data_IF_479279089386
#
_entry.id   IF_479279089386
#
_cell.length_a   1.000
_cell.length_b   1.000
_cell.length_c   1.000
_cell.angle_alpha   90.00
_cell.angle_beta   90.00
_cell.angle_gamma   90.00
#
_symmetry.space_group_name_H-M   'P 1'
#
loop_
_entity.id
_entity.type
_entity.pdbx_description
1 polymer ?
#
# COMPACT_ATOMS: atom_id res chain seq x y z
N UNK A 1 -16.48 12.84 6.85
CA UNK A 1 -15.15 12.57 6.84
C UNK A 1 -15.55 11.05 7.00
N UNK A 2 -15.33 10.14 6.27
CA UNK A 2 -15.33 8.53 6.18
C UNK A 2 -14.36 7.87 6.57
N UNK A 3 -13.96 7.27 7.66
CA UNK A 3 -12.94 6.07 7.83
C UNK A 3 -13.68 4.96 7.60
N UNK A 4 -12.82 4.62 5.79
CA UNK A 4 -12.59 2.80 5.83
C UNK A 4 -11.60 2.29 5.56
N UNK A 5 -12.21 0.51 5.91
CA UNK A 5 -10.80 -0.09 5.40
C UNK A 5 -11.25 -0.80 4.12
N UNK A 6 -9.85 -0.94 3.42
CA UNK A 6 -10.24 -1.72 2.24
C UNK A 6 -8.57 -2.88 2.09
N UNK A 7 -9.02 -4.10 1.44
CA UNK A 7 -8.19 -4.64 1.41
C UNK A 7 -7.94 -4.93 -0.19
N UNK A 8 -7.18 -4.93 -0.79
CA UNK A 8 -6.33 -5.57 -2.24
C UNK A 8 -5.47 -6.24 -2.04
N UNK A 9 -5.82 -7.16 -3.42
CA UNK A 9 -4.60 -8.21 -4.15
C UNK A 9 -3.96 -7.70 -5.08
N UNK A 10 -2.92 -7.49 -5.20
CA UNK A 10 -1.86 -6.94 -6.16
C UNK A 10 -1.41 -8.07 -6.95
N UNK A 11 -1.66 -8.62 -8.13
CA UNK A 11 -0.91 -9.83 -8.84
C UNK A 11 0.38 -9.22 -10.01
N UNK A 12 1.08 -9.98 -10.36
CA UNK A 12 1.96 -9.62 -11.47
C UNK A 12 3.33 -9.81 -10.59
N UNK A 13 4.18 -9.31 -10.74
CA UNK A 13 5.75 -9.11 -10.48
C UNK A 13 5.54 -8.27 -9.35
N UNK A 14 5.45 -8.11 -8.15
CA UNK A 14 5.06 -7.11 -7.09
C UNK A 14 6.17 -7.41 -6.20
N UNK A 15 6.62 -9.12 -5.95
CA UNK A 15 7.11 -9.40 -5.10
C UNK A 15 8.60 -9.40 -5.33
N UNK A 16 9.81 -8.69 -4.51
CA UNK A 16 10.62 -8.84 -4.27
C UNK A 16 11.85 -7.37 -5.34
N UNK A 17 10.29 -6.78 -5.49
CA UNK A 17 10.91 -5.47 -6.71
C UNK A 17 10.63 -4.09 -5.49
N UNK A 18 10.58 -4.42 -3.99
CA UNK A 18 10.14 -3.33 -3.47
C UNK A 18 9.25 -2.37 -3.38
N UNK A 19 8.02 -3.55 -3.93
CA UNK A 19 6.78 -2.77 -3.94
C UNK A 19 5.81 -2.61 -2.63
N UNK A 20 6.38 -3.42 -1.44
CA UNK A 20 5.88 -3.39 -0.21
C UNK A 20 6.23 -1.97 0.13
N UNK A 21 7.87 -1.49 0.10
CA UNK A 21 8.19 -0.58 0.67
C UNK A 21 7.79 0.83 0.11
N UNK A 22 7.29 0.26 -1.79
CA UNK A 22 6.58 1.45 -2.07
C UNK A 22 5.42 2.02 -1.46
N UNK A 23 4.57 0.93 -1.49
CA UNK A 23 3.24 1.02 -0.67
C UNK A 23 2.84 1.73 0.33
N UNK A 24 4.17 0.95 1.18
CA UNK A 24 4.19 1.57 2.36
C UNK A 24 4.43 3.53 2.66
N UNK A 25 5.49 4.27 1.40
CA UNK A 25 5.88 5.47 1.41
C UNK A 25 4.70 5.85 0.95
N UNK A 26 3.54 5.56 -0.07
CA UNK A 26 2.29 6.11 -0.53
C UNK A 26 1.64 6.32 0.32
N UNK A 27 1.29 5.00 1.67
CA UNK A 27 0.40 5.13 2.25
C UNK A 27 0.35 6.05 3.06
N UNK A 28 2.01 5.99 3.91
CA UNK A 28 2.26 7.45 4.72
C UNK A 28 2.02 8.36 4.20
N UNK A 29 2.19 8.53 3.29
CA UNK A 29 1.67 10.35 2.45
C UNK A 29 0.61 10.41 2.25
N UNK A 30 -0.47 9.48 2.36
CA UNK A 30 -1.87 9.65 2.64
C UNK A 30 -2.36 9.23 4.03
N UNK A 31 -1.57 9.35 5.19
CA UNK A 31 -2.16 9.12 6.08
C UNK A 31 -2.83 8.13 6.34
N UNK A 32 -2.58 7.01 5.70
CA UNK A 32 -2.79 5.82 6.20
C UNK A 32 -2.25 4.81 7.11
N UNK A 33 -3.63 3.71 7.35
CA UNK A 33 -2.69 2.93 8.39
C UNK A 33 -3.39 1.05 7.69
N UNK A 34 -2.16 0.53 7.96
CA UNK A 34 -2.81 -1.22 7.68
C UNK A 34 -1.12 -1.51 7.56
N UNK A 35 -1.06 -2.49 6.31
CA UNK A 35 0.34 -2.86 5.94
C UNK A 35 0.36 -3.67 4.60
N UNK A 36 1.16 -4.12 4.26
CA UNK A 36 1.52 -4.91 3.16
C UNK A 36 2.44 -5.92 3.35
N UNK A 37 1.64 -6.93 2.42
CA UNK A 37 2.42 -8.32 3.02
C UNK A 37 2.48 -9.18 1.77
N UNK A 38 3.62 -9.69 1.48
CA UNK A 38 3.63 -10.88 0.63
C UNK A 38 2.89 -12.47 0.71
N UNK A 39 2.21 -12.59 -0.25
CA UNK A 39 1.96 -13.95 0.02
C UNK A 39 2.41 -15.16 -0.65
N UNK A 40 1.99 -16.48 -0.51
CA UNK A 40 2.82 -17.35 -1.21
C UNK A 40 2.25 -17.65 -2.53
N UNK A 41 1.60 -16.92 -3.16
CA UNK A 41 0.70 -17.20 -4.70
C UNK A 41 1.13 -15.98 -5.35
N UNK A 42 2.24 -15.05 -4.84
CA UNK A 42 3.48 -14.38 -5.52
C UNK A 42 2.54 -12.97 -5.56
N UNK A 43 1.20 -12.75 -5.16
CA UNK A 43 1.25 -11.27 -4.94
C UNK A 43 1.30 -10.90 -3.88
N UNK A 44 0.85 -9.59 -3.62
CA UNK A 44 0.59 -9.05 -2.16
C UNK A 44 -0.45 -8.30 -1.99
N UNK A 45 -1.12 -8.87 -0.81
CA UNK A 45 -1.92 -8.21 0.07
C UNK A 45 -1.74 -6.68 0.77
N UNK A 46 -2.57 -6.15 0.64
CA UNK A 46 -2.69 -4.45 0.88
C UNK A 46 -3.97 -4.14 0.91
N UNK A 47 -3.77 -3.97 2.95
CA UNK A 47 -4.85 -3.19 3.76
C UNK A 47 -4.60 -1.92 4.06
N UNK A 48 -5.56 -0.97 4.03
CA UNK A 48 -5.33 0.61 4.09
C UNK A 48 -6.59 0.98 5.11
N UNK A 49 -6.33 1.85 5.68
CA UNK A 49 -7.72 1.97 6.22
C UNK A 49 -7.27 3.41 6.81
N UNK A 50 -8.05 4.46 6.68
CA UNK A 50 -7.96 5.86 7.20
C UNK A 50 -9.57 6.67 6.21
N UNK A 51 -9.41 7.91 6.06
CA UNK A 51 -10.09 8.49 5.63
C UNK A 51 -10.49 8.01 3.67
N UNK A 52 -12.09 8.21 3.60
CA UNK A 52 -12.39 7.32 2.23
C UNK A 52 -11.70 7.44 1.30
N UNK A 53 -11.37 9.29 1.26
CA UNK A 53 -10.80 9.80 -0.05
C UNK A 53 -9.30 9.49 -0.45
N UNK A 54 -8.68 9.30 0.85
CA UNK A 54 -7.43 8.68 0.88
C UNK A 54 -7.00 7.73 0.73
N UNK A 55 -7.84 6.93 0.74
CA UNK A 55 -8.20 5.28 0.66
C UNK A 55 -7.96 5.03 -0.97
N UNK A 56 -8.89 5.37 -1.39
CA UNK A 56 -9.02 5.65 -2.92
C UNK A 56 -8.17 6.20 -3.76
N UNK A 57 -7.40 7.21 -3.07
CA UNK A 57 -6.42 7.38 -3.68
C UNK A 57 -4.76 7.01 -3.63
N UNK A 58 -4.84 5.66 -3.05
CA UNK A 58 -3.79 4.70 -2.94
C UNK A 58 -4.21 3.46 -4.15
N UNK A 59 -5.78 3.32 -3.64
CA UNK A 59 -6.12 2.08 -4.52
C UNK A 59 -5.90 2.60 -6.12
N UNK A 60 -5.92 3.48 -6.44
CA UNK A 60 -6.21 4.34 -7.83
C UNK A 60 -4.37 4.24 -8.12
N UNK A 61 -3.07 4.28 -7.53
CA UNK A 61 -2.24 3.92 -7.58
C UNK A 61 -2.00 2.70 -7.48
N UNK A 62 -2.37 1.85 -6.85
CA UNK A 62 -1.79 0.47 -6.63
C UNK A 62 -2.45 0.19 -8.69
N UNK A 63 -3.50 0.48 -8.94
CA UNK A 63 -4.21 -0.07 -10.19
C UNK A 63 -3.21 0.75 -11.13
N UNK A 64 -2.26 1.59 -11.38
CA UNK A 64 -1.97 2.24 -12.16
C UNK A 64 -0.33 1.62 -12.35
N UNK A 65 -0.04 0.79 -11.39
CA UNK A 65 1.38 0.26 -11.33
C UNK A 65 2.39 1.34 -10.48
N UNK A 66 2.74 0.72 -9.37
CA UNK A 66 3.31 1.66 -9.09
C UNK A 66 4.61 2.12 -9.72
N UNK A 67 4.79 2.99 -9.41
CA UNK A 67 6.26 3.57 -9.91
C UNK A 67 7.02 3.36 -8.95
N UNK A 68 8.03 2.85 -9.04
CA UNK A 68 9.34 2.82 -7.99
C UNK A 68 9.37 4.02 -6.95
N UNK A 69 9.45 4.03 -5.80
CA UNK A 69 9.97 5.21 -5.37
C UNK A 69 10.61 4.60 -4.31
N UNK A 70 11.55 5.42 -4.03
CA UNK A 70 12.62 5.38 -2.65
C UNK A 70 12.10 5.79 -1.86
N UNK A 71 11.80 4.97 -0.44
CA UNK A 71 10.52 5.68 0.66
C UNK A 71 11.80 6.39 1.67
N UNK A 72 11.88 7.48 1.99
CA UNK A 72 12.37 7.95 2.97
C UNK A 72 11.74 8.38 4.46
N UNK A 73 12.55 8.86 5.12
CA UNK A 73 11.55 9.12 6.68
C UNK A 73 11.30 7.54 7.41
N UNK A 74 10.40 8.28 8.59
CA UNK A 74 10.17 7.03 9.23
C UNK A 74 8.57 6.40 8.84
N UNK A 75 8.83 4.84 9.32
CA UNK A 75 7.31 4.04 9.07
C UNK A 75 6.67 4.80 10.51
N UNK A 76 5.33 4.49 10.09
CA UNK A 76 4.62 4.58 11.47
C UNK A 76 3.19 3.91 11.79
N UNK A 77 2.75 4.06 10.89
CA UNK A 77 1.03 3.37 11.11
C UNK A 77 1.07 2.15 9.96
N UNK A 78 1.79 2.52 8.73
CA UNK A 78 1.89 1.41 7.13
C UNK A 78 2.88 0.32 7.95
N UNK A 79 2.39 -1.04 8.10
CA UNK A 79 3.59 -2.02 8.19
C UNK A 79 3.61 -2.28 7.05
N UNK A 80 5.08 -3.66 6.45
CA UNK A 80 5.17 -4.73 5.98
C UNK A 80 5.16 -6.05 6.57
N UNK A 81 4.70 -6.65 6.29
CA UNK A 81 4.41 -8.07 6.82
C UNK A 81 4.82 -9.17 5.70
#
# INVERSE_FOLDING_TARGET
MSKVCIIAWVYGRVQGVGFRYTTQYEAKKLGLTGYAKNLDDGSVEVVACGDEGQVEKLMQWLKSGXEPHHPSGELTDFRIR
#
